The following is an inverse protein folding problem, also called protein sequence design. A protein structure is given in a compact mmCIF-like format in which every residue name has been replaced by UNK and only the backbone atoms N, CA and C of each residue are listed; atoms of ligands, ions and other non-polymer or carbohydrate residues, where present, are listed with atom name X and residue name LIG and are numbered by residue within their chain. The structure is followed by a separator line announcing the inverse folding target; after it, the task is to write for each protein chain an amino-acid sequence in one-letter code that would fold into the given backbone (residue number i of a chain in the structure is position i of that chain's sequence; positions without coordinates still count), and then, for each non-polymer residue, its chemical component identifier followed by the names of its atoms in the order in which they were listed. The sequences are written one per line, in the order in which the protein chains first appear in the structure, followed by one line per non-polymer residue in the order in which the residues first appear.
data_IF_692243833609
#
_entry.id   IF_692243833609
#
_cell.length_a   1.000
_cell.length_b   1.000
_cell.length_c   1.000
_cell.angle_alpha   90.00
_cell.angle_beta   90.00
_cell.angle_gamma   90.00
#
_symmetry.space_group_name_H-M   'P 1'
#
loop_
_entity.id
_entity.type
_entity.pdbx_description
1 polymer ?
#
# COMPACT_ATOMS: atom_id res chain seq x y z
N UNK A 1 -17.80 10.39 -59.51
CA UNK A 1 -16.31 10.71 -58.81
C UNK A 1 -15.92 11.54 -57.50
N UNK A 2 -16.32 12.33 -57.26
CA UNK A 2 -16.26 13.33 -56.47
C UNK A 2 -17.10 13.16 -55.19
N UNK A 3 -18.41 12.62 -55.76
CA UNK A 3 -19.51 12.78 -54.54
C UNK A 3 -19.20 10.89 -54.03
N UNK A 4 -18.81 10.23 -54.38
CA UNK A 4 -18.53 8.99 -54.11
C UNK A 4 -17.31 9.13 -53.05
N UNK A 5 -16.16 10.17 -52.75
CA UNK A 5 -15.40 10.51 -51.97
C UNK A 5 -16.13 10.98 -51.24
N UNK A 6 -16.45 11.76 -51.04
CA UNK A 6 -17.28 12.40 -49.92
C UNK A 6 -18.13 11.48 -49.09
N UNK A 7 -18.89 10.76 -49.86
CA UNK A 7 -19.34 9.49 -49.05
C UNK A 7 -18.50 8.52 -47.80
N UNK A 8 -17.76 8.42 -48.81
CA UNK A 8 -16.90 7.61 -47.64
C UNK A 8 -16.26 8.18 -46.69
N UNK A 9 -15.35 9.61 -47.15
CA UNK A 9 -14.97 10.02 -45.91
C UNK A 9 -16.12 10.43 -44.62
N UNK A 10 -17.45 10.45 -45.26
CA UNK A 10 -18.89 10.61 -44.21
C UNK A 10 -18.55 9.34 -43.08
N UNK A 11 -18.86 8.52 -43.97
CA UNK A 11 -18.71 6.72 -43.51
C UNK A 11 -18.13 6.85 -42.24
N UNK A 12 -16.39 7.11 -42.90
CA UNK A 12 -15.23 6.85 -41.80
C UNK A 12 -15.36 7.45 -40.39
N UNK A 13 -15.68 8.74 -40.74
CA UNK A 13 -16.22 9.94 -39.58
C UNK A 13 -16.73 8.96 -38.67
N UNK A 14 -18.10 8.61 -39.23
CA UNK A 14 -19.45 7.98 -38.56
C UNK A 14 -18.86 6.82 -37.79
N UNK A 15 -18.13 5.96 -38.13
CA UNK A 15 -17.04 4.86 -37.80
C UNK A 15 -16.28 5.07 -36.75
N UNK A 16 -15.43 6.31 -36.98
CA UNK A 16 -14.41 6.52 -36.37
C UNK A 16 -15.13 7.10 -34.43
N UNK A 17 -16.40 7.37 -34.67
CA UNK A 17 -17.14 8.32 -33.92
C UNK A 17 -17.55 7.13 -33.08
N UNK A 18 -17.99 6.25 -33.72
CA UNK A 18 -18.91 5.18 -32.85
C UNK A 18 -17.66 3.98 -32.47
N UNK A 19 -16.34 4.12 -32.78
CA UNK A 19 -15.33 3.27 -31.76
C UNK A 19 -14.62 4.01 -30.57
N UNK A 20 -14.59 5.47 -31.20
CA UNK A 20 -14.35 6.32 -29.79
C UNK A 20 -15.51 6.20 -28.80
N UNK A 21 -16.63 6.21 -29.29
CA UNK A 21 -18.07 6.26 -28.39
C UNK A 21 -17.77 5.02 -27.65
N UNK A 22 -17.32 3.68 -27.88
CA UNK A 22 -17.51 2.45 -27.77
C UNK A 22 -16.05 2.03 -26.37
N UNK A 23 -15.06 2.79 -26.98
CA UNK A 23 -14.01 2.46 -26.08
C UNK A 23 -13.94 3.59 -24.86
N UNK A 24 -14.73 4.43 -24.89
CA UNK A 24 -15.12 5.10 -23.65
C UNK A 24 -15.52 4.32 -22.70
N UNK A 25 -16.78 3.69 -23.29
CA UNK A 25 -17.48 2.38 -22.52
C UNK A 25 -16.87 1.49 -21.90
N UNK A 26 -16.07 1.21 -22.35
CA UNK A 26 -15.01 -0.17 -21.99
C UNK A 26 -13.92 0.20 -21.09
N UNK A 27 -14.07 1.51 -20.81
CA UNK A 27 -12.82 2.04 -19.86
C UNK A 27 -13.56 2.13 -18.22
N UNK A 28 -14.74 1.45 -18.38
CA UNK A 28 -15.25 2.48 -17.07
C UNK A 28 -15.72 0.81 -15.80
N UNK A 29 -14.83 0.12 -15.80
CA UNK A 29 -15.06 -1.09 -15.03
C UNK A 29 -13.73 -1.84 -14.46
N UNK A 30 -13.57 -0.48 -13.12
CA UNK A 30 -13.26 -0.87 -12.13
C UNK A 30 -13.91 -1.59 -10.79
N UNK A 31 -13.47 -3.06 -10.91
CA UNK A 31 -13.83 -3.83 -9.75
C UNK A 31 -14.13 -3.39 -8.30
N UNK A 32 -15.17 -3.40 -7.92
CA UNK A 32 -15.65 -3.07 -6.40
C UNK A 32 -14.24 -3.43 -5.70
N UNK A 33 -13.28 -4.33 -5.46
CA UNK A 33 -12.01 -4.84 -5.22
C UNK A 33 -11.27 -3.76 -5.08
N UNK A 34 -11.12 -3.80 -6.88
CA UNK A 34 -9.91 -2.21 -6.81
C UNK A 34 -10.24 -1.26 -6.52
N UNK A 35 -11.41 -0.81 -6.26
CA UNK A 35 -12.02 0.43 -5.42
C UNK A 35 -11.78 0.78 -3.88
N UNK A 36 -12.24 -0.32 -3.39
CA UNK A 36 -11.85 -1.33 -2.12
C UNK A 36 -10.13 -1.27 -1.44
N UNK A 37 -9.58 -1.90 -2.43
CA UNK A 37 -7.90 -1.86 -1.91
C UNK A 37 -7.89 -0.93 -2.49
N UNK A 38 -7.80 0.52 -3.25
CA UNK A 38 -7.16 1.56 -3.66
C UNK A 38 -7.45 2.51 -2.35
N UNK A 39 -8.94 2.38 -2.26
CA UNK A 39 -9.65 3.39 -0.02
C UNK A 39 -8.68 2.70 0.70
N UNK A 40 -8.32 1.26 1.18
CA UNK A 40 -7.81 1.44 1.75
C UNK A 40 -6.14 1.34 1.81
N UNK A 41 -5.29 1.43 0.79
CA UNK A 41 -4.25 1.87 0.38
C UNK A 41 -4.19 3.46 1.30
N UNK A 42 -5.10 4.35 0.32
CA UNK A 42 -5.05 5.46 0.92
C UNK A 42 -5.22 5.68 2.21
N UNK A 43 -6.30 5.35 2.88
CA UNK A 43 -6.73 5.43 4.76
C UNK A 43 -5.32 5.04 5.58
N UNK A 44 -4.73 3.88 4.53
CA UNK A 44 -3.01 3.22 5.61
C UNK A 44 -2.01 4.60 5.75
N UNK A 45 -1.94 5.26 4.22
CA UNK A 45 -1.09 6.20 3.75
C UNK A 45 -1.47 7.32 4.44
N UNK A 46 -2.95 7.99 4.99
CA UNK A 46 -3.22 8.96 5.70
C UNK A 46 -3.14 8.58 7.07
N UNK A 47 -2.60 7.58 8.01
CA UNK A 47 -3.08 7.14 8.68
C UNK A 47 -4.00 6.93 9.77
N UNK A 48 -4.55 6.32 9.01
CA UNK A 48 -6.18 6.13 9.79
C UNK A 48 -6.34 5.14 9.92
N UNK A 49 -5.53 3.44 9.41
CA UNK A 49 -5.45 2.09 9.73
C UNK A 49 -4.21 2.00 10.22
N UNK A 50 -5.10 0.65 11.43
CA UNK A 50 -4.04 0.45 12.23
C UNK A 50 -3.33 -0.99 11.46
N UNK A 51 -1.82 -1.08 11.20
CA UNK A 51 -1.22 -2.10 10.67
C UNK A 51 -0.39 -2.66 11.65
N UNK A 52 0.20 -4.25 11.04
CA UNK A 52 0.78 -4.61 11.85
C UNK A 52 1.68 -5.05 10.38
N UNK A 53 2.84 -4.79 10.61
CA UNK A 53 4.32 -4.70 9.63
C UNK A 53 5.27 -6.24 10.38
N UNK A 54 5.19 -7.11 9.85
CA UNK A 54 6.48 -7.89 10.38
C UNK A 54 7.27 -8.24 9.05
N UNK A 55 8.72 -8.25 9.57
CA UNK A 55 10.02 -8.66 9.05
C UNK A 55 10.51 -10.18 9.47
N UNK A 56 10.98 -10.96 8.69
CA UNK A 56 10.94 -12.34 8.37
C UNK A 56 12.20 -12.89 7.89
N UNK A 57 12.74 -13.84 8.44
CA UNK A 57 13.64 -14.17 7.31
C UNK A 57 12.87 -15.54 6.90
N UNK A 58 13.30 -15.63 5.20
CA UNK A 58 11.91 -16.55 4.92
C UNK A 58 12.82 -17.74 4.83
N UNK A 59 14.20 -18.23 5.41
CA UNK A 59 14.85 -19.56 5.10
C UNK A 59 14.45 -19.92 6.65
N UNK A 60 15.03 -19.45 7.62
CA UNK A 60 14.73 -19.68 9.10
C UNK A 60 13.05 -19.89 9.72
N UNK A 61 12.17 -18.93 9.24
CA UNK A 61 11.17 -18.52 9.85
C UNK A 61 11.21 -17.44 10.95
N UNK A 62 12.39 -16.90 11.08
CA UNK A 62 12.40 -16.21 12.69
C UNK A 62 12.28 -14.79 12.49
N UNK A 63 11.48 -14.24 13.10
CA UNK A 63 10.58 -12.75 13.54
C UNK A 63 11.88 -11.98 13.48
N UNK A 64 12.38 -11.03 12.83
CA UNK A 64 13.14 -9.99 13.08
C UNK A 64 12.32 -8.76 13.97
N UNK A 65 11.38 -8.12 13.14
CA UNK A 65 11.27 -6.97 13.49
C UNK A 65 9.40 -6.92 13.52
N UNK A 66 8.57 -6.45 14.25
CA UNK A 66 7.01 -6.47 14.47
C UNK A 66 7.03 -5.09 14.61
N UNK A 67 6.32 -4.16 13.65
CA UNK A 67 5.75 -3.01 13.78
C UNK A 67 4.03 -2.96 14.20
N UNK A 68 3.63 -2.06 14.65
CA UNK A 68 2.72 -2.01 14.91
C UNK A 68 2.00 -0.62 14.95
N UNK A 69 0.90 -0.23 14.76
CA UNK A 69 0.29 1.11 14.87
C UNK A 69 0.02 1.66 13.52
N UNK A 70 -0.54 3.22 13.56
CA UNK A 70 -1.05 4.08 12.26
C UNK A 70 0.07 4.28 11.50
N UNK A 71 0.33 2.94 10.67
CA UNK A 71 1.61 3.15 9.82
C UNK A 71 1.53 2.76 8.54
N UNK A 72 2.20 3.44 7.49
CA UNK A 72 2.26 4.09 5.86
C UNK A 72 3.34 2.75 5.92
N UNK A 73 3.12 2.36 4.55
CA UNK A 73 5.00 1.77 3.88
C UNK A 73 5.10 3.15 2.59
N UNK A 74 6.40 2.65 2.48
CA UNK A 74 7.14 3.88 1.68
C UNK A 74 7.10 3.08 -0.39
N UNK A 75 6.40 3.99 -0.85
CA UNK A 75 5.74 3.95 -2.20
C UNK A 75 7.01 4.42 -2.97
N UNK A 76 8.20 4.75 -2.56
CA UNK A 76 8.99 5.32 -3.28
C UNK A 76 10.14 4.92 -3.29
N UNK A 77 10.06 3.67 -2.47
CA UNK A 77 11.70 3.05 -2.08
C UNK A 77 12.48 2.35 -2.92
N UNK A 78 13.81 2.71 -2.79
CA UNK A 78 14.60 1.53 -4.00
C UNK A 78 14.26 0.09 -3.77
N UNK A 79 14.79 -0.39 -5.14
CA UNK A 79 14.75 -2.07 -4.87
C UNK A 79 15.63 -2.33 -3.94
N UNK A 80 15.02 -3.42 -2.74
CA UNK A 80 15.86 -3.81 -1.73
C UNK A 80 15.62 -3.03 -0.32
N UNK A 81 15.19 -1.80 -0.57
CA UNK A 81 14.44 -1.05 0.83
C UNK A 81 13.62 -1.22 0.97
N UNK A 82 13.04 -0.90 1.82
CA UNK A 82 11.48 -0.56 2.71
C UNK A 82 11.34 0.30 3.74
N UNK A 83 10.94 1.62 3.66
CA UNK A 83 10.95 2.72 4.38
C UNK A 83 9.04 2.15 5.25
N UNK A 84 9.17 2.34 6.87
CA UNK A 84 8.14 2.37 7.29
C UNK A 84 7.73 3.52 8.69
N UNK A 85 6.57 4.54 7.98
CA UNK A 85 6.50 5.94 8.72
C UNK A 85 5.48 5.74 10.15
N UNK A 86 5.63 5.34 10.70
CA UNK A 86 4.48 5.31 11.91
C UNK A 86 4.08 6.79 12.27
N UNK A 87 2.47 7.14 12.79
CA UNK A 87 1.91 8.26 13.48
C UNK A 87 2.27 7.56 15.17
N UNK A 88 3.23 8.42 15.70
CA UNK A 88 3.33 8.17 16.74
C UNK A 88 2.11 8.75 18.41
N UNK A 89 1.92 10.16 17.64
CA UNK A 89 1.46 11.51 18.56
C UNK A 89 0.57 12.14 17.13
N UNK A 90 -0.43 13.71 17.57
CA UNK A 90 -0.64 14.33 16.77
C UNK A 90 -0.19 14.53 15.68
N UNK A 91 1.46 15.35 15.95
CA UNK A 91 2.17 16.05 15.14
C UNK A 91 3.68 15.51 15.31
N UNK A 92 4.00 13.93 15.61
CA UNK A 92 4.97 13.15 15.65
C UNK A 92 4.88 12.03 15.03
N UNK A 93 6.04 11.55 14.38
CA UNK A 93 6.09 10.46 13.26
C UNK A 93 7.50 9.59 13.36
N UNK A 94 7.63 8.49 13.44
CA UNK A 94 8.50 7.60 14.08
C UNK A 94 9.07 6.69 12.22
N UNK A 95 10.07 7.44 11.57
CA UNK A 95 10.34 6.30 9.99
C UNK A 95 11.38 5.18 10.50
N UNK A 96 11.48 4.11 9.94
CA UNK A 96 11.83 2.88 9.93
C UNK A 96 12.52 2.86 8.80
N UNK A 97 14.02 2.51 7.97
CA UNK A 97 14.30 1.85 7.31
C UNK A 97 14.98 0.62 7.49
N UNK A 98 14.47 -0.05 6.35
CA UNK A 98 14.94 -1.17 6.48
C UNK A 98 15.37 -2.20 4.75
N UNK A 99 16.13 -2.57 5.05
CA UNK A 99 16.67 -3.49 4.36
C UNK A 99 16.22 -4.66 3.50
N UNK A 100 16.02 -4.79 2.88
CA UNK A 100 15.22 -6.26 1.66
C UNK A 100 16.43 -7.31 1.30
N UNK A 101 16.83 -8.79 1.40
CA UNK A 101 17.50 -9.44 0.73
C UNK A 101 16.75 -10.94 0.32
N UNK A 102 17.34 -11.59 -0.66
CA UNK A 102 17.01 -12.98 -0.49
C UNK A 102 16.27 -13.81 0.74
N UNK A 103 16.89 -13.44 1.76
CA UNK A 103 16.44 -14.24 3.05
C UNK A 103 15.56 -13.10 3.58
N UNK A 104 15.42 -12.30 3.80
CA UNK A 104 14.41 -10.76 4.34
C UNK A 104 13.44 -10.50 3.73
N UNK A 105 12.47 -11.34 4.16
CA UNK A 105 10.83 -10.24 3.68
C UNK A 105 10.11 -10.13 4.82
N UNK A 106 9.04 -9.19 4.27
CA UNK A 106 7.93 -8.36 5.32
C UNK A 106 6.44 -8.96 4.39
N UNK A 107 5.54 -9.31 5.63
CA UNK A 107 4.17 -9.11 5.07
C UNK A 107 3.68 -7.75 6.49
N UNK A 108 2.72 -7.24 5.35
CA UNK A 108 1.51 -6.34 6.35
C UNK A 108 -0.04 -6.80 6.33
N UNK A 109 -0.15 -6.74 7.63
CA UNK A 109 -1.69 -6.82 7.77
C UNK A 109 -2.11 -5.75 8.23
N UNK A 110 -3.44 -5.61 7.95
CA UNK A 110 -4.79 -4.36 8.90
C UNK A 110 -5.01 -5.22 9.80
N UNK A 111 -4.82 -4.39 11.04
CA UNK A 111 -5.37 -5.03 12.05
C UNK A 111 -7.16 -4.33 12.38
N UNK A 112 -8.33 -5.56 12.78
CA UNK A 112 -9.11 -4.84 13.08
C UNK A 112 -8.86 -3.67 14.02
N UNK A 113 -10.23 -2.43 14.04
CA UNK A 113 -10.19 -1.77 14.87
C UNK A 113 -10.32 -2.45 16.54
N UNK A 114 -9.77 -2.42 17.03
CA UNK A 114 -9.71 -2.45 18.36
C UNK A 114 -9.72 -1.00 19.36
N UNK A 115 -10.41 -0.68 19.90
CA UNK A 115 -10.50 0.19 20.84
C UNK A 115 -9.15 0.39 21.56
N UNK A 116 -8.14 0.80 20.98
CA UNK A 116 -6.84 0.51 21.65
C UNK A 116 -6.51 2.44 21.30
N UNK A 117 -5.75 2.56 22.09
CA UNK A 117 -5.14 4.43 22.55
C UNK A 117 -4.64 4.70 20.82
N UNK A 118 -5.25 5.62 20.01
CA UNK A 118 -5.05 6.00 18.67
C UNK A 118 -3.47 6.03 18.66
N UNK A 119 -2.54 6.78 19.84
CA UNK A 119 -0.77 6.63 19.54
C UNK A 119 -0.10 5.79 19.95
N UNK A 120 -0.86 4.58 20.41
CA UNK A 120 -0.30 3.25 20.78
C UNK A 120 0.63 2.80 19.07
N UNK A 121 2.25 2.84 19.91
CA UNK A 121 3.35 2.71 18.94
C UNK A 121 4.17 1.20 19.61
N UNK A 122 4.11 -0.07 19.24
CA UNK A 122 4.82 -1.10 19.89
C UNK A 122 5.77 -1.08 18.56
N UNK A 123 7.35 -1.91 19.15
CA UNK A 123 8.05 -2.16 18.28
C UNK A 123 8.61 -3.31 18.76
N UNK A 124 8.52 -4.46 18.57
CA UNK A 124 9.06 -5.83 19.11
C UNK A 124 10.26 -5.99 18.33
N UNK A 125 11.61 -6.36 18.82
CA UNK A 125 12.66 -6.49 18.15
C UNK A 125 12.66 -8.33 18.95
N UNK A 126 12.91 -9.09 18.10
CA UNK A 126 13.26 -10.49 18.46
C UNK A 126 14.47 -10.84 17.86
N UNK A 127 15.77 -10.68 18.38
CA UNK A 127 16.79 -11.82 18.22
C UNK A 127 16.46 -12.75 18.81
N UNK A 128 17.17 -13.82 18.02
CA UNK A 128 16.84 -14.91 18.30
C UNK A 128 17.63 -15.45 19.61
N UNK A 129 18.52 -14.37 19.83
CA UNK A 129 19.26 -14.92 21.31
C UNK A 129 19.59 -13.51 21.72
N UNK A 130 18.91 -12.96 23.41
CA UNK A 130 19.53 -12.38 24.99
C UNK A 130 18.49 -11.06 24.38
N UNK A 131 17.89 -10.71 24.02
CA UNK A 131 17.19 -9.42 24.66
C UNK A 131 15.85 -9.59 24.81
N UNK A 132 15.39 -8.89 26.12
CA UNK A 132 14.22 -8.41 26.17
C UNK A 132 13.18 -7.71 25.55
N UNK A 133 11.81 -7.66 25.46
CA UNK A 133 10.23 -6.96 24.67
C UNK A 133 11.24 -5.77 24.96
N UNK A 134 10.89 -4.57 24.30
CA UNK A 134 11.33 -3.45 24.65
C UNK A 134 10.01 -2.43 24.12
N UNK A 135 8.99 -2.40 24.87
CA UNK A 135 7.69 -1.72 25.36
C UNK A 135 7.52 -0.31 25.31
N UNK A 136 7.83 0.23 24.10
CA UNK A 136 7.98 1.98 23.96
C UNK A 136 6.72 2.85 24.24
N UNK A 137 6.01 2.65 25.35
CA UNK A 137 4.92 3.48 25.82
C UNK A 137 5.11 5.18 25.85
N UNK A 138 4.85 5.84 24.60
CA UNK A 138 4.72 7.05 25.05
C UNK A 138 3.63 7.52 25.35
N UNK A 139 3.71 8.77 26.83
CA UNK A 139 2.48 8.97 27.54
C UNK A 139 2.31 10.25 26.62
#
# INVERSE_FOLDING_TARGET
VLNDVGERISNVKKVLFVIVLLAVFLSACATEADVASQNTSKAADQFEVMRRIVFYNGITGDYILVVEGLCSLGNYDPAGSLSVVCKVSPTEYKKHFLGLSDNVTYFAEQLEPAQVNVYHYRVIFRPSTILPDIDLQTP
#
